data_IF_083524421709
#
_entry.id   IF_083524421709
#
_cell.length_a   1.000
_cell.length_b   1.000
_cell.length_c   1.000
_cell.angle_alpha   90.00
_cell.angle_beta   90.00
_cell.angle_gamma   90.00
#
_symmetry.space_group_name_H-M   'P 1'
#
loop_
_entity.id
_entity.type
_entity.pdbx_description
1 polymer ?
#
# COMPACT_ATOMS: atom_id res chain seq x y z
N UNK A 1 -5.36 -10.02 -15.56
CA UNK A 1 -6.10 -8.80 -16.21
C UNK A 1 -6.88 -8.35 -15.08
N UNK A 2 -7.02 -6.95 -15.43
CA UNK A 2 -7.91 -6.22 -14.03
C UNK A 2 -9.20 -5.42 -14.98
N UNK A 3 -10.20 -5.99 -14.90
CA UNK A 3 -11.46 -5.23 -15.16
C UNK A 3 -11.91 -4.18 -13.80
N UNK A 4 -12.67 -3.19 -15.09
CA UNK A 4 -13.11 -2.45 -13.75
C UNK A 4 -14.85 -2.34 -14.62
N UNK A 5 -15.72 -2.26 -13.86
CA UNK A 5 -17.54 -2.32 -14.57
C UNK A 5 -18.19 -2.35 -13.44
N UNK A 6 -19.21 -2.39 -13.81
CA UNK A 6 -20.44 -2.12 -12.72
C UNK A 6 -21.20 -3.48 -12.21
N UNK A 7 -21.77 -3.97 -11.44
CA UNK A 7 -22.30 -5.07 -11.30
C UNK A 7 -23.51 -4.88 -12.09
N UNK A 8 -24.28 -5.96 -12.45
CA UNK A 8 -25.57 -5.63 -13.70
C UNK A 8 -26.93 -6.59 -12.98
N UNK A 9 -26.54 -7.46 -12.62
CA UNK A 9 -27.05 -8.67 -12.36
C UNK A 9 -27.04 -9.66 -11.79
N UNK A 10 -27.53 -10.81 -11.04
CA UNK A 10 -27.30 -12.09 -11.36
C UNK A 10 -28.33 -12.88 -11.36
N UNK A 11 -28.04 -13.89 -11.82
CA UNK A 11 -29.11 -15.19 -12.43
C UNK A 11 -29.29 -16.38 -12.45
N UNK A 12 -29.72 -17.42 -12.94
CA UNK A 12 -29.81 -18.60 -13.31
C UNK A 12 -29.63 -19.25 -14.60
N UNK A 13 -28.52 -19.33 -15.54
CA UNK A 13 -28.57 -20.17 -16.47
C UNK A 13 -30.28 -21.48 -16.71
N UNK A 14 -29.46 -21.93 -17.89
CA UNK A 14 -30.01 -22.78 -18.37
C UNK A 14 -29.75 -24.08 -17.51
N UNK A 15 -28.62 -24.46 -17.02
CA UNK A 15 -28.22 -25.62 -16.29
C UNK A 15 -28.65 -25.37 -14.89
N UNK A 16 -29.34 -24.03 -14.64
CA UNK A 16 -29.54 -23.95 -12.86
C UNK A 16 -28.23 -23.48 -12.29
N UNK A 17 -27.06 -22.80 -13.14
CA UNK A 17 -25.88 -22.87 -12.56
C UNK A 17 -25.61 -21.19 -12.50
N UNK A 18 -25.35 -20.21 -11.49
CA UNK A 18 -25.26 -19.29 -10.65
C UNK A 18 -24.45 -17.94 -11.86
N UNK A 19 -24.95 -17.18 -12.15
CA UNK A 19 -24.43 -16.68 -13.28
C UNK A 19 -24.48 -15.00 -12.64
N UNK A 20 -22.88 -14.07 -12.58
CA UNK A 20 -22.90 -13.01 -12.38
C UNK A 20 -22.46 -11.87 -13.80
N UNK A 21 -23.61 -10.94 -14.26
CA UNK A 21 -23.21 -10.17 -15.35
C UNK A 21 -22.46 -8.56 -14.65
N UNK A 22 -21.10 -8.72 -15.43
CA UNK A 22 -20.94 -6.93 -14.86
C UNK A 22 -20.80 -6.37 -16.37
N UNK A 23 -20.97 -4.98 -16.12
CA UNK A 23 -20.95 -4.22 -17.25
C UNK A 23 -19.30 -3.77 -17.60
N UNK A 24 -18.68 -4.02 -18.14
CA UNK A 24 -17.08 -3.52 -18.00
C UNK A 24 -17.08 -2.41 -18.85
N UNK A 25 -15.96 -1.62 -18.23
CA UNK A 25 -15.72 0.19 -19.55
C UNK A 25 -15.47 -0.38 -20.61
N UNK A 26 -15.81 0.21 -21.41
CA UNK A 26 -15.44 0.12 -22.97
C UNK A 26 -13.71 -0.22 -23.63
N UNK A 27 -12.96 0.56 -22.65
CA UNK A 27 -11.39 0.69 -23.03
C UNK A 27 -11.46 -0.19 -22.49
N UNK A 28 -11.47 -1.72 -21.98
CA UNK A 28 -11.20 -3.44 -21.62
C UNK A 28 -11.60 -3.63 -22.88
N UNK A 29 -12.35 -3.59 -23.94
CA UNK A 29 -12.63 -4.44 -24.78
C UNK A 29 -11.71 -5.36 -25.75
N UNK A 30 -10.47 -5.25 -26.10
CA UNK A 30 -9.55 -5.85 -26.44
C UNK A 30 -9.04 -7.10 -25.50
N UNK A 31 -9.34 -6.63 -24.11
CA UNK A 31 -8.77 -7.56 -23.35
C UNK A 31 -9.76 -9.04 -23.12
N UNK A 32 -11.01 -8.77 -23.29
CA UNK A 32 -12.08 -9.91 -23.07
C UNK A 32 -12.28 -10.60 -24.23
N UNK A 33 -11.49 -9.97 -25.79
CA UNK A 33 -11.96 -10.80 -26.83
C UNK A 33 -11.30 -12.25 -27.30
N UNK A 34 -10.13 -12.50 -26.13
CA UNK A 34 -9.80 -13.91 -26.46
C UNK A 34 -9.69 -14.71 -25.06
N UNK A 35 -10.99 -14.32 -24.52
CA UNK A 35 -11.65 -15.60 -23.41
C UNK A 35 -12.28 -16.49 -23.93
N UNK A 36 -12.01 -17.34 -23.86
CA UNK A 36 -12.72 -19.28 -24.12
C UNK A 36 -13.74 -19.69 -23.53
N UNK A 37 -14.67 -20.18 -24.37
CA UNK A 37 -15.46 -20.58 -23.07
C UNK A 37 -15.63 -21.92 -22.31
N UNK A 38 -14.40 -22.53 -22.99
CA UNK A 38 -13.62 -24.05 -22.56
C UNK A 38 -12.80 -24.17 -21.36
N UNK A 39 -12.17 -22.60 -20.72
CA UNK A 39 -11.19 -22.30 -19.89
C UNK A 39 -11.73 -21.83 -18.53
N UNK A 40 -11.41 -22.53 -17.54
CA UNK A 40 -11.77 -21.62 -16.36
C UNK A 40 -10.86 -20.70 -16.19
N UNK A 41 -11.42 -19.92 -15.54
CA UNK A 41 -10.55 -18.50 -15.07
C UNK A 41 -10.96 -18.45 -13.46
N UNK A 42 -10.10 -18.23 -13.02
CA UNK A 42 -10.09 -17.36 -11.55
C UNK A 42 -10.79 -16.10 -11.22
N UNK A 43 -11.37 -15.85 -10.59
CA UNK A 43 -12.61 -14.27 -10.84
C UNK A 43 -12.11 -13.69 -9.16
N UNK A 44 -11.87 -12.34 -9.01
CA UNK A 44 -11.74 -11.83 -7.69
C UNK A 44 -12.06 -10.75 -7.93
N UNK A 45 -13.57 -10.36 -7.29
CA UNK A 45 -14.25 -9.44 -7.49
C UNK A 45 -14.21 -8.42 -6.03
N UNK A 46 -13.77 -7.07 -5.87
CA UNK A 46 -13.42 -6.47 -5.22
C UNK A 46 -14.09 -4.39 -5.74
N UNK A 47 -14.15 -4.01 -4.79
CA UNK A 47 -14.52 -2.89 -4.68
C UNK A 47 -13.32 -1.71 -5.89
N UNK A 48 -13.71 -1.12 -6.72
CA UNK A 48 -12.92 -0.38 -7.21
C UNK A 48 -12.40 0.67 -6.21
N UNK A 49 -11.09 1.01 -6.12
CA UNK A 49 -10.44 2.09 -5.68
C UNK A 49 -10.58 3.30 -5.85
N UNK A 50 -11.16 4.64 -5.45
CA UNK A 50 -11.21 5.73 -5.57
C UNK A 50 -10.03 5.98 -6.43
N UNK A 51 -10.29 6.92 -7.97
CA UNK A 51 -9.56 7.10 -8.20
C UNK A 51 -8.34 8.65 -7.67
N UNK A 52 -9.13 9.18 -7.13
CA UNK A 52 -8.29 9.87 -6.28
C UNK A 52 -7.19 9.65 -5.25
N UNK A 53 -7.42 8.16 -4.45
CA UNK A 53 -7.00 7.55 -3.47
C UNK A 53 -5.58 6.96 -4.60
N UNK A 54 -5.95 6.43 -5.77
CA UNK A 54 -4.78 5.92 -6.73
C UNK A 54 -4.02 6.88 -6.73
N UNK A 55 -4.31 8.07 -7.35
CA UNK A 55 -3.36 9.61 -7.51
C UNK A 55 -2.56 9.86 -6.82
N UNK A 56 -3.19 10.31 -5.49
CA UNK A 56 -2.87 10.54 -4.31
C UNK A 56 -1.69 9.41 -3.67
N UNK A 57 -2.08 8.09 -3.84
CA UNK A 57 -0.39 7.45 -3.81
C UNK A 57 0.73 7.10 -4.52
N UNK A 58 0.35 7.09 -6.00
CA UNK A 58 1.36 7.76 -6.92
C UNK A 58 2.15 8.78 -6.24
N UNK A 59 1.37 9.89 -5.99
CA UNK A 59 2.20 11.67 -5.52
C UNK A 59 2.81 11.24 -4.53
N UNK A 60 2.43 10.20 -3.38
CA UNK A 60 3.16 9.96 -1.72
C UNK A 60 4.49 9.51 -2.68
N UNK A 61 4.22 8.32 -2.90
CA UNK A 61 5.64 7.29 -3.60
C UNK A 61 6.25 8.87 -4.30
N UNK A 62 6.23 9.61 -5.16
CA UNK A 62 7.09 10.37 -6.03
C UNK A 62 8.00 11.24 -4.94
N UNK A 63 7.02 11.96 -4.33
CA UNK A 63 7.47 12.70 -3.01
C UNK A 63 8.69 11.88 -1.98
N UNK A 64 8.31 10.65 -1.84
CA UNK A 64 9.36 10.13 -1.06
C UNK A 64 10.68 9.80 -1.94
N UNK A 65 10.48 9.38 -3.21
CA UNK A 65 11.50 9.23 -3.82
C UNK A 65 12.39 10.87 -3.84
N UNK A 66 11.57 11.90 -4.14
CA UNK A 66 12.52 13.23 -4.13
C UNK A 66 13.51 13.29 -2.71
N UNK A 67 12.61 13.11 -1.44
CA UNK A 67 13.14 13.02 -0.52
C UNK A 67 14.28 12.31 -0.32
N UNK A 68 14.33 10.90 -0.78
CA UNK A 68 15.81 9.64 -1.04
C UNK A 68 17.00 10.70 -1.80
N UNK A 69 16.55 11.20 -3.01
CA UNK A 69 17.48 12.00 -3.52
C UNK A 69 17.94 13.06 -2.86
N UNK A 70 17.24 14.16 -2.35
CA UNK A 70 17.94 15.16 -1.58
C UNK A 70 19.38 14.66 -0.52
N UNK A 71 18.43 13.12 -0.21
CA UNK A 71 19.49 13.06 1.46
C UNK A 71 20.51 12.70 0.58
N UNK A 72 20.50 11.54 -0.72
CA UNK A 72 21.60 10.79 -0.88
C UNK A 72 22.46 11.05 -2.36
N UNK A 73 22.02 12.31 -2.61
CA UNK A 73 22.91 13.30 -3.57
C UNK A 73 22.32 12.79 -4.95
N UNK A 74 21.47 12.33 -5.56
CA UNK A 74 20.53 12.00 -6.82
C UNK A 74 21.24 10.51 -6.72
N UNK A 75 21.77 9.78 -6.07
CA UNK A 75 22.08 8.11 -6.34
C UNK A 75 21.51 7.50 -5.81
N UNK A 76 19.82 7.74 -5.64
CA UNK A 76 18.72 7.06 -5.27
C UNK A 76 18.86 5.38 -5.21
N UNK A 77 18.46 4.71 -4.13
CA UNK A 77 17.67 3.71 -4.42
C UNK A 77 17.17 2.41 -3.16
N UNK A 78 16.70 3.99 -2.04
CA UNK A 78 16.83 3.79 -0.50
C UNK A 78 14.94 4.22 -0.11
N UNK A 79 14.11 4.39 -0.92
CA UNK A 79 12.53 5.28 -1.30
C UNK A 79 12.02 4.16 -0.07
N UNK A 80 12.02 3.01 0.41
CA UNK A 80 11.36 2.10 1.04
C UNK A 80 12.07 2.59 2.68
N UNK A 81 13.33 3.04 2.85
CA UNK A 81 13.99 3.04 4.06
C UNK A 81 13.54 4.45 4.34
N UNK A 82 13.24 5.48 3.62
CA UNK A 82 12.06 6.81 3.69
C UNK A 82 10.58 6.67 3.95
N UNK A 83 9.97 5.61 3.44
CA UNK A 83 8.74 5.14 3.66
C UNK A 83 8.56 4.49 5.11
N UNK A 84 10.03 3.94 5.79
CA UNK A 84 9.53 3.23 6.77
C UNK A 84 10.03 4.31 7.93
N UNK A 85 10.61 4.82 7.40
CA UNK A 85 11.00 6.28 8.68
C UNK A 85 9.67 7.10 8.99
N UNK A 86 8.93 7.63 7.85
CA UNK A 86 7.60 8.19 7.65
C UNK A 86 6.37 7.17 8.63
N UNK A 87 6.44 6.36 8.12
CA UNK A 87 5.45 5.44 9.49
C UNK A 87 5.77 5.25 10.91
N UNK A 88 7.39 5.10 10.92
CA UNK A 88 7.44 5.34 12.58
C UNK A 88 7.47 6.94 12.66
N UNK A 89 7.54 7.90 12.29
CA UNK A 89 7.37 9.27 13.19
C UNK A 89 5.86 9.76 12.91
N UNK A 90 4.86 8.96 11.92
CA UNK A 90 3.84 9.40 11.58
C UNK A 90 3.02 8.22 13.17
N UNK A 91 3.64 7.44 13.83
CA UNK A 91 2.77 6.60 15.02
C UNK A 91 2.13 5.49 14.66
N UNK A 92 2.21 5.66 12.74
CA UNK A 92 1.38 4.41 12.39
C UNK A 92 1.09 3.30 12.79
N UNK A 93 -0.37 2.79 12.63
CA UNK A 93 -0.47 1.41 13.31
C UNK A 93 0.34 0.43 13.16
N UNK A 94 0.43 -0.38 14.68
CA UNK A 94 1.63 -1.57 14.32
C UNK A 94 1.55 -2.43 15.25
N UNK A 95 1.64 -4.05 14.88
CA UNK A 95 1.10 -4.71 15.67
C UNK A 95 2.69 -5.38 17.06
N UNK A 96 2.73 -5.81 18.15
CA UNK A 96 4.35 -6.42 19.05
C UNK A 96 4.12 -7.63 18.33
N UNK A 97 5.12 -8.05 17.84
CA UNK A 97 5.67 -9.50 17.63
C UNK A 97 7.16 -9.78 18.37
N UNK A 98 7.04 -10.81 18.91
CA UNK A 98 7.99 -11.25 19.76
C UNK A 98 8.69 -12.50 19.65
N UNK A 99 9.62 -12.20 18.81
CA UNK A 99 10.33 -13.73 17.92
C UNK A 99 11.70 -13.62 18.26
N UNK A 100 12.31 -15.15 18.29
CA UNK A 100 13.40 -15.08 18.34
C UNK A 100 14.42 -14.80 17.01
N UNK A 101 15.46 -14.52 17.05
CA UNK A 101 16.42 -13.62 16.53
C UNK A 101 16.13 -13.88 15.13
N UNK A 102 16.55 -15.11 14.79
CA UNK A 102 16.44 -15.95 13.48
C UNK A 102 15.12 -16.10 12.55
N UNK A 103 14.13 -15.22 13.23
CA UNK A 103 12.92 -14.75 12.39
C UNK A 103 12.74 -13.65 12.26
N UNK A 104 13.56 -12.69 12.30
CA UNK A 104 13.46 -11.40 11.74
C UNK A 104 13.56 -11.18 10.30
N UNK A 105 14.01 -11.91 9.58
CA UNK A 105 14.14 -12.10 7.83
C UNK A 105 12.59 -12.71 8.00
N UNK A 106 11.99 -13.48 7.86
CA UNK A 106 10.53 -13.65 8.02
C UNK A 106 9.90 -12.49 7.98
N UNK A 107 9.82 -11.38 9.59
CA UNK A 107 9.53 -10.42 9.25
C UNK A 107 9.45 -9.37 8.18
N UNK A 108 10.71 -9.19 7.80
CA UNK A 108 10.57 -8.26 6.55
C UNK A 108 10.14 -8.39 5.53
N UNK A 109 9.93 -9.82 5.01
CA UNK A 109 9.25 -10.54 3.96
C UNK A 109 7.73 -10.88 4.26
N UNK A 110 6.90 -10.49 5.58
CA UNK A 110 6.01 -10.42 5.81
C UNK A 110 5.02 -8.59 5.81
N UNK A 111 6.17 -7.91 6.55
CA UNK A 111 5.48 -6.97 6.91
C UNK A 111 6.18 -5.91 6.34
N UNK A 112 5.57 -4.53 6.02
CA UNK A 112 6.14 -3.57 5.02
C UNK A 112 7.01 -2.70 5.79
N UNK A 113 7.17 -2.70 6.88
CA UNK A 113 8.24 -1.88 7.96
C UNK A 113 8.20 -2.41 9.52
N UNK A 114 9.35 -3.15 9.73
CA UNK A 114 9.63 -3.43 11.18
C UNK A 114 10.67 -2.75 12.10
N UNK A 115 10.55 -2.54 13.07
CA UNK A 115 11.54 -2.07 14.57
C UNK A 115 11.58 -2.62 15.45
N UNK A 116 13.12 -2.79 15.51
CA UNK A 116 13.48 -3.80 16.51
C UNK A 116 13.55 -2.31 17.92
N UNK A 117 12.51 -3.15 18.73
CA UNK A 117 12.25 -2.05 20.13
C UNK A 117 13.09 -2.95 20.95
N UNK A 118 13.19 -4.12 21.48
CA UNK A 118 13.95 -4.62 22.62
C UNK A 118 14.41 -5.68 22.59
N UNK A 119 15.48 -6.50 22.79
CA UNK A 119 15.64 -7.83 23.12
C UNK A 119 15.35 -8.17 24.62
N UNK A 120 14.95 -9.29 24.71
CA UNK A 120 14.09 -9.74 25.93
C UNK A 120 14.88 -10.92 26.33
N UNK A 121 15.30 -11.43 27.27
CA UNK A 121 15.82 -13.02 27.42
C UNK A 121 14.98 -13.06 28.44
N UNK A 122 14.54 -14.35 27.69
CA UNK A 122 13.35 -15.88 28.82
C UNK A 122 14.09 -16.91 29.08
N UNK A 123 14.76 -17.11 30.29
CA UNK A 123 15.50 -18.54 30.88
C UNK A 123 16.88 -18.50 30.12
N UNK A 124 17.18 -18.70 29.19
CA UNK A 124 18.03 -19.26 28.38
C UNK A 124 18.37 -18.98 26.85
N UNK A 125 16.97 -18.22 26.72
CA UNK A 125 16.59 -17.84 25.04
C UNK A 125 16.69 -16.58 24.54
N UNK A 126 17.19 -15.73 23.43
CA UNK A 126 17.08 -14.09 23.79
C UNK A 126 15.52 -14.64 22.21
N UNK A 127 14.84 -13.35 22.88
CA UNK A 127 14.00 -12.96 22.16
C UNK A 127 14.17 -11.56 21.25
N UNK A 128 14.13 -11.03 20.24
CA UNK A 128 13.22 -9.69 19.73
C UNK A 128 12.08 -9.43 19.73
N UNK A 129 11.63 -7.80 20.40
CA UNK A 129 10.61 -7.79 20.14
C UNK A 129 10.57 -6.28 19.43
N UNK A 130 9.77 -6.71 18.00
CA UNK A 130 9.62 -5.74 17.08
C UNK A 130 8.39 -4.97 16.97
N UNK A 131 7.90 -3.68 16.70
CA UNK A 131 6.92 -3.24 16.13
C UNK A 131 6.87 -3.57 14.32
N UNK A 132 5.94 -4.61 14.19
CA UNK A 132 5.59 -4.31 12.73
C UNK A 132 4.21 -3.69 12.05
N UNK A 133 4.66 -3.01 11.60
CA UNK A 133 3.74 -1.65 10.93
C UNK A 133 2.82 -2.24 9.63
N UNK A 134 1.65 -2.36 10.57
CA UNK A 134 0.90 -2.18 8.43
C UNK A 134 0.80 -1.13 7.80
N UNK A 135 1.02 -1.30 6.11
CA UNK A 135 1.35 -0.75 5.22
C UNK A 135 0.09 0.31 4.85
N UNK A 136 0.19 1.60 4.34
CA UNK A 136 -0.96 2.18 3.54
C UNK A 136 -2.44 1.69 3.22
N UNK A 137 -2.14 0.67 2.57
CA UNK A 137 -2.95 0.33 1.95
C UNK A 137 -4.09 -0.40 3.14
N UNK A 138 -3.85 -0.28 4.26
CA UNK A 138 -4.54 -0.61 5.32
C UNK A 138 -5.07 0.58 6.36
N UNK A 139 -4.95 1.69 6.05
CA UNK A 139 -4.97 2.61 6.50
C UNK A 139 -6.58 3.23 6.07
N UNK A 140 -7.07 4.05 7.60
CA UNK A 140 -8.03 4.65 6.71
C UNK A 140 -8.10 5.99 6.38
N UNK A 141 -8.73 7.11 6.07
CA UNK A 141 -8.44 8.03 5.54
C UNK A 141 -7.55 9.42 6.44
N UNK A 142 -7.95 9.14 7.80
CA UNK A 142 -6.89 9.86 8.94
C UNK A 142 -5.91 9.77 8.48
N UNK A 143 -5.51 8.18 8.62
CA UNK A 143 -4.45 7.45 9.03
C UNK A 143 -3.10 8.02 7.93
N UNK A 144 -4.30 8.25 6.32
CA UNK A 144 -3.19 8.23 5.63
C UNK A 144 -3.17 9.68 5.45
N UNK A 145 -4.18 10.53 5.80
CA UNK A 145 -3.29 12.29 6.00
C UNK A 145 -2.41 12.23 6.98
N UNK A 146 -2.37 11.91 8.01
CA UNK A 146 -1.28 12.30 9.15
C UNK A 146 0.13 11.80 8.55
N UNK A 147 -0.03 10.83 7.69
CA UNK A 147 1.01 9.67 7.41
C UNK A 147 1.60 10.87 6.25
N UNK A 148 0.97 11.11 5.38
CA UNK A 148 0.76 12.47 4.23
C UNK A 148 1.81 13.63 4.91
N UNK A 149 1.25 14.10 5.66
CA UNK A 149 2.21 15.69 6.40
C UNK A 149 3.22 15.01 6.99
N UNK A 150 3.49 13.99 7.50
CA UNK A 150 4.86 13.83 8.09
C UNK A 150 5.42 13.26 6.66
N UNK A 151 5.50 12.77 5.74
CA UNK A 151 6.31 13.04 4.55
C UNK A 151 6.23 14.92 3.91
N UNK A 152 5.38 15.75 3.93
CA UNK A 152 5.73 16.91 3.81
C UNK A 152 6.51 17.44 4.14
N UNK A 153 6.43 17.23 5.90
CA UNK A 153 7.39 17.90 6.62
C UNK A 153 9.00 17.09 6.50
N UNK A 154 8.74 15.92 6.53
CA UNK A 154 10.36 15.44 5.57
C UNK A 154 10.80 15.78 4.73
N UNK A 155 10.24 16.43 3.68
CA UNK A 155 10.37 16.96 2.30
C UNK A 155 10.90 18.11 2.70
N UNK A 156 10.16 19.29 3.36
CA UNK A 156 10.62 20.40 3.99
C UNK A 156 11.85 20.65 4.76
N UNK A 157 12.04 19.27 5.83
CA UNK A 157 13.36 19.10 6.61
C UNK A 157 14.33 18.89 5.42
N UNK A 158 14.65 18.09 4.37
CA UNK A 158 15.32 18.18 3.58
C UNK A 158 15.60 19.33 2.07
N UNK A 159 15.25 20.47 2.64
CA UNK A 159 14.99 21.63 1.66
C UNK A 159 14.06 21.31 0.87
N UNK A 160 13.04 20.60 0.35
CA UNK A 160 12.63 20.52 -0.92
C UNK A 160 11.36 21.81 -0.80
N UNK A 161 11.26 22.11 -2.02
CA UNK A 161 9.62 23.05 -2.36
C UNK A 161 8.79 22.33 -2.21
N UNK A 162 7.34 22.54 -1.11
CA UNK A 162 6.45 21.08 -0.98
C UNK A 162 4.91 21.86 -1.25
N UNK A 163 4.93 23.25 -1.89
CA UNK A 163 3.92 24.02 -2.59
C UNK A 163 3.28 22.97 -3.15
N UNK A 164 3.42 22.79 -4.71
CA UNK A 164 3.66 21.66 -5.41
C UNK A 164 3.20 20.50 -4.72
N UNK A 165 3.61 19.85 -3.62
CA UNK A 165 3.18 18.60 -3.47
C UNK A 165 2.07 18.76 -2.53
N UNK A 166 1.81 19.87 -1.88
CA UNK A 166 0.63 20.04 -0.84
C UNK A 166 -1.01 20.15 -2.00
N UNK A 167 -0.54 20.30 -2.61
CA UNK A 167 -1.90 21.20 -3.92
C UNK A 167 -2.42 19.68 -4.65
N UNK A 168 -1.67 18.65 -5.07
CA UNK A 168 -1.56 17.40 -5.74
C UNK A 168 -1.95 16.43 -4.74
N UNK A 169 -1.50 16.58 -3.09
CA UNK A 169 -1.94 15.74 -2.01
C UNK A 169 -2.94 16.13 -1.39
N UNK A 170 -3.47 17.27 -1.46
CA UNK A 170 -4.47 17.48 -0.60
C UNK A 170 -5.66 17.45 -0.50
N UNK A 171 -6.23 17.28 0.69
CA UNK A 171 -7.98 16.47 0.42
C UNK A 171 -8.67 17.60 0.63
N UNK A 172 -9.12 18.49 -0.17
CA UNK A 172 -10.59 19.07 -0.50
C UNK A 172 -11.17 18.17 -0.32
N UNK A 173 -11.89 18.64 1.13
CA UNK A 173 -12.94 18.27 2.09
C UNK A 173 -14.14 17.79 1.19
#
# INVERSE_FOLDING_TARGET
MRLVGNYSRSGKNENFETEITLTIREKYKNLIQNLDKNELYSIVISKAKDKRTEQQNKYMWALIGEIDKARNGDRSNEDYDIYIEALIRTGAKYTHLLVEPQAETMLRESFRAIQLVRKIQVKDKIFNDYKCFYGSSKMDKKEMHDLIETILDMASECGLDIIYWKDVLDFED
#
